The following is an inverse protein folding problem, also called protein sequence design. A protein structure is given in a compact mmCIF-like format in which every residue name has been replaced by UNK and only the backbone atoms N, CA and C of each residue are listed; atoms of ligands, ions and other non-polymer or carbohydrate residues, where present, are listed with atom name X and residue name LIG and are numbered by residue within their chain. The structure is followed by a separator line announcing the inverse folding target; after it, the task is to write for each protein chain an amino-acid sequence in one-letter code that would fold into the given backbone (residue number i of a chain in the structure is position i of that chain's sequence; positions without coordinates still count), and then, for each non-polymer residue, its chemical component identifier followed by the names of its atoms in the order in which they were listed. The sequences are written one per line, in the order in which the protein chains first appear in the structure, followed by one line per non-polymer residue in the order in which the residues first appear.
data_IF_494140963579
#
_entry.id   IF_494140963579
#
_cell.length_a   1.000
_cell.length_b   1.000
_cell.length_c   1.000
_cell.angle_alpha   90.00
_cell.angle_beta   90.00
_cell.angle_gamma   90.00
#
_symmetry.space_group_name_H-M   'P 1'
#
loop_
_entity.id
_entity.type
_entity.pdbx_description
1 polymer ?
#
# COMPACT_ATOMS: atom_id res chain seq x y z
N UNK A 1 32.55 9.88 -9.65
CA UNK A 1 32.25 9.66 -8.53
C UNK A 1 33.04 9.06 -7.44
N UNK A 2 32.88 9.33 -5.93
CA UNK A 2 33.20 8.71 -4.67
C UNK A 2 32.57 7.52 -4.98
N UNK A 3 33.07 6.30 -5.49
CA UNK A 3 32.10 4.92 -5.20
C UNK A 3 31.26 4.58 -3.76
N UNK A 4 29.66 4.44 -3.98
CA UNK A 4 29.31 4.18 -3.39
C UNK A 4 29.53 3.08 -2.26
N UNK A 5 29.30 2.80 -1.01
CA UNK A 5 30.05 1.29 -0.47
C UNK A 5 29.21 0.64 0.18
N UNK A 6 28.49 2.04 1.56
CA UNK A 6 27.48 1.41 1.85
C UNK A 6 26.09 1.96 1.57
N UNK A 7 25.23 0.83 1.98
CA UNK A 7 23.58 1.22 1.51
C UNK A 7 23.06 1.09 2.79
N UNK A 8 21.97 1.71 3.59
CA UNK A 8 20.52 1.60 4.23
C UNK A 8 19.44 1.37 3.86
N UNK A 9 19.11 0.43 4.66
CA UNK A 9 17.35 -0.16 4.48
C UNK A 9 16.44 0.68 5.66
N UNK A 10 15.49 0.91 5.36
CA UNK A 10 14.32 1.52 6.26
C UNK A 10 12.90 1.14 5.68
N UNK A 11 11.98 0.46 6.36
CA UNK A 11 10.67 0.90 5.74
C UNK A 11 10.13 2.00 7.02
N UNK A 12 9.31 2.62 6.51
CA UNK A 12 8.17 3.59 7.03
C UNK A 12 6.61 3.85 6.13
N UNK A 13 5.96 4.05 7.30
CA UNK A 13 4.87 4.44 6.64
C UNK A 13 3.51 2.96 7.35
N UNK A 14 2.34 2.97 7.12
CA UNK A 14 1.60 1.81 6.99
C UNK A 14 2.59 0.55 6.81
N UNK A 15 2.73 -1.08 7.43
CA UNK A 15 3.29 -1.95 7.24
C UNK A 15 2.07 -2.69 6.08
N UNK A 16 3.39 -3.89 5.39
CA UNK A 16 1.91 -3.89 3.66
C UNK A 16 2.91 -5.57 3.45
N UNK A 17 2.26 -6.77 3.01
CA UNK A 17 3.09 -7.81 3.08
C UNK A 17 3.92 -8.02 2.01
N UNK A 18 4.92 -8.18 1.69
CA UNK A 18 5.83 -8.00 1.14
C UNK A 18 6.98 -7.25 1.13
N UNK A 19 6.90 -6.28 2.18
CA UNK A 19 8.16 -5.51 2.93
C UNK A 19 8.89 -6.78 2.84
N UNK A 20 9.03 -7.54 3.65
CA UNK A 20 10.41 -8.54 4.25
C UNK A 20 10.67 -8.84 3.05
N UNK A 21 10.05 -9.22 1.68
CA UNK A 21 10.55 -9.78 0.70
C UNK A 21 11.15 -9.16 -0.10
N UNK A 22 10.74 -7.37 0.01
CA UNK A 22 11.99 -6.08 -0.46
C UNK A 22 13.04 -6.12 0.28
N UNK A 23 13.14 -6.15 1.58
CA UNK A 23 14.00 -6.06 2.65
C UNK A 23 15.58 -6.61 2.15
N UNK A 24 14.65 -8.12 1.86
CA UNK A 24 15.64 -9.31 1.67
C UNK A 24 15.96 -9.29 0.07
N UNK A 25 15.69 -9.10 -1.31
CA UNK A 25 15.67 -8.22 -2.07
C UNK A 25 17.36 -7.88 -2.59
N UNK A 26 16.69 -6.38 -1.73
CA UNK A 26 17.51 -5.34 -1.22
C UNK A 26 18.75 -5.62 -1.01
N UNK A 27 18.93 -6.34 0.02
CA UNK A 27 20.26 -6.65 0.72
C UNK A 27 21.20 -8.11 0.31
N UNK A 28 20.67 -8.85 -0.63
CA UNK A 28 21.36 -9.67 -1.16
C UNK A 28 21.85 -8.92 -2.49
N UNK A 29 21.11 -8.46 -2.85
CA UNK A 29 21.50 -7.74 -4.45
C UNK A 29 22.60 -6.76 -4.02
N UNK A 30 22.65 -6.32 -2.76
CA UNK A 30 23.59 -5.30 -2.44
C UNK A 30 24.65 -5.74 -2.06
N UNK A 31 24.70 -7.14 -1.65
CA UNK A 31 25.80 -7.51 -0.45
C UNK A 31 26.46 -8.40 -2.17
N UNK A 32 25.86 -8.61 -3.10
CA UNK A 32 26.05 -9.30 -4.36
C UNK A 32 27.22 -8.42 -5.29
N UNK A 33 26.66 -7.09 -4.96
CA UNK A 33 27.37 -6.50 -5.92
C UNK A 33 28.62 -5.72 -4.96
N UNK A 34 29.33 -6.29 -4.32
CA UNK A 34 30.12 -5.74 -3.02
C UNK A 34 29.71 -4.36 -2.07
N UNK A 35 28.76 -4.31 -1.82
CA UNK A 35 28.42 -2.86 -1.03
C UNK A 35 27.71 -3.54 0.55
N UNK A 36 28.07 -3.18 1.48
CA UNK A 36 27.92 -3.25 2.91
C UNK A 36 26.29 -2.46 3.07
N UNK A 37 25.73 -3.61 3.89
CA UNK A 37 24.31 -3.32 4.12
C UNK A 37 24.07 -3.13 5.68
N UNK A 38 22.98 -1.79 5.59
CA UNK A 38 22.46 -1.80 7.20
C UNK A 38 21.42 -1.74 6.90
N UNK A 39 20.36 -2.03 8.40
CA UNK A 39 19.04 -1.70 8.23
C UNK A 39 18.43 -0.48 9.41
N UNK A 40 17.80 0.18 9.18
CA UNK A 40 17.34 1.22 10.48
C UNK A 40 16.03 0.70 10.78
N UNK A 41 16.18 0.17 12.37
CA UNK A 41 14.94 0.16 12.82
C UNK A 41 14.19 1.04 13.04
N UNK A 42 12.31 1.09 12.96
CA UNK A 42 11.38 1.90 13.41
C UNK A 42 11.30 3.19 12.25
N UNK A 43 11.82 2.98 10.98
CA UNK A 43 11.81 3.58 10.03
C UNK A 43 13.03 5.06 10.11
N UNK A 44 12.29 6.13 9.49
CA UNK A 44 12.98 7.71 10.04
C UNK A 44 13.11 7.70 11.65
N UNK A 45 12.11 7.62 12.47
CA UNK A 45 12.70 7.98 13.77
C UNK A 45 13.81 7.31 14.26
N UNK A 46 13.84 5.82 13.95
CA UNK A 46 14.97 5.50 14.17
C UNK A 46 16.85 5.67 13.52
N UNK A 47 16.34 6.67 12.51
CA UNK A 47 17.34 7.20 11.52
C UNK A 47 17.59 8.11 12.34
N UNK A 48 16.71 8.99 13.03
CA UNK A 48 16.74 10.10 13.92
C UNK A 48 17.38 10.02 14.82
N UNK A 49 16.74 8.49 16.09
CA UNK A 49 18.09 8.04 17.37
C UNK A 49 18.90 7.11 17.08
N UNK A 50 19.37 6.94 15.77
CA UNK A 50 20.51 6.26 15.38
C UNK A 50 20.53 5.32 15.55
N UNK A 51 19.21 4.24 15.79
CA UNK A 51 18.92 2.66 15.41
C UNK A 51 19.23 1.78 13.87
N UNK A 52 20.66 1.49 13.97
CA UNK A 52 21.60 0.94 12.72
C UNK A 52 21.60 0.11 13.35
N UNK A 53 21.51 -0.98 12.50
CA UNK A 53 22.17 -2.58 12.53
C UNK A 53 22.49 -3.21 11.76
N UNK A 54 23.48 -3.67 11.33
CA UNK A 54 24.42 -4.79 10.41
C UNK A 54 23.46 -5.65 9.97
N UNK A 55 23.56 -5.31 8.61
CA UNK A 55 23.24 -6.61 7.93
C UNK A 55 24.27 -7.65 6.88
N UNK A 56 23.53 -9.26 7.39
CA UNK A 56 24.51 -9.77 6.21
C UNK A 56 23.66 -10.55 5.62
N UNK A 57 23.49 -11.11 4.92
CA UNK A 57 22.95 -12.53 4.04
C UNK A 57 22.00 -13.36 5.02
N UNK A 58 22.67 -14.12 5.87
CA UNK A 58 21.84 -14.64 7.35
C UNK A 58 20.87 -13.88 7.74
N UNK A 59 20.89 -11.99 7.86
CA UNK A 59 19.92 -11.88 8.47
C UNK A 59 18.71 -11.19 7.77
N UNK A 60 18.10 -11.89 6.78
CA UNK A 60 17.36 -11.83 5.80
C UNK A 60 17.06 -13.32 5.43
N UNK A 61 17.55 -14.23 6.41
CA UNK A 61 16.97 -15.57 5.86
C UNK A 61 15.60 -15.72 6.04
N UNK A 62 15.02 -16.84 5.62
CA UNK A 62 13.72 -17.00 5.94
C UNK A 62 12.51 -15.85 5.92
N UNK A 63 12.71 -14.90 5.91
CA UNK A 63 11.93 -13.94 5.95
C UNK A 63 10.89 -13.35 4.63
N UNK A 64 11.40 -14.25 3.56
CA UNK A 64 10.33 -13.77 2.41
C UNK A 64 8.63 -13.99 2.65
N UNK A 65 8.59 -15.15 3.49
CA UNK A 65 6.64 -15.42 3.56
C UNK A 65 6.27 -14.89 4.71
N UNK A 66 7.13 -13.65 5.32
CA UNK A 66 6.46 -13.31 6.55
C UNK A 66 5.88 -11.92 6.28
N UNK A 67 4.71 -11.67 6.58
CA UNK A 67 4.08 -10.29 6.87
C UNK A 67 4.55 -9.52 7.68
N UNK A 68 4.39 -8.11 7.94
CA UNK A 68 5.12 -6.81 8.44
C UNK A 68 5.97 -6.60 7.76
N UNK A 69 6.89 -6.15 8.57
CA UNK A 69 8.33 -6.27 8.53
C UNK A 69 9.76 -6.11 9.78
N UNK A 70 10.25 -6.99 9.67
CA UNK A 70 11.77 -6.87 10.54
C UNK A 70 12.02 -6.09 10.87
N UNK A 71 12.38 -4.55 9.99
CA UNK A 71 12.87 -3.22 10.39
C UNK A 71 11.92 -2.95 11.66
N UNK A 72 10.51 -3.30 11.53
CA UNK A 72 9.45 -2.51 12.15
C UNK A 72 9.00 -0.96 11.49
N UNK A 73 8.12 0.03 11.98
CA UNK A 73 7.68 1.36 11.39
C UNK A 73 7.44 1.96 12.92
N UNK A 74 7.48 3.36 12.61
CA UNK A 74 6.72 4.45 13.20
C UNK A 74 7.20 5.71 12.73
N UNK A 75 5.66 5.97 13.27
CA UNK A 75 5.65 7.73 12.81
C UNK A 75 6.84 8.46 13.71
N UNK A 76 7.26 9.47 12.61
CA UNK A 76 8.07 10.00 13.80
C UNK A 76 7.73 11.63 13.15
N UNK A 77 7.39 12.39 13.77
CA UNK A 77 7.34 14.08 14.30
C UNK A 77 8.43 14.47 13.81
N UNK A 78 9.72 13.84 14.99
CA UNK A 78 10.79 14.54 15.06
C UNK A 78 11.41 14.52 13.38
N UNK A 79 10.93 13.38 12.06
CA UNK A 79 11.94 14.16 11.67
C UNK A 79 10.89 14.92 10.01
N UNK A 80 9.72 15.42 10.57
CA UNK A 80 9.44 16.14 10.01
C UNK A 80 9.47 17.87 10.26
N UNK A 81 10.69 17.72 11.53
CA UNK A 81 11.15 19.01 11.86
C UNK A 81 12.80 19.21 10.93
N UNK A 82 13.50 20.30 10.91
CA UNK A 82 14.65 20.32 9.97
C UNK A 82 15.69 20.18 10.84
N UNK A 83 15.72 20.17 12.36
CA UNK A 83 16.47 19.32 13.49
C UNK A 83 16.51 18.17 13.60
N UNK A 84 15.66 17.47 13.26
CA UNK A 84 15.41 16.15 13.35
C UNK A 84 15.79 15.45 11.86
N UNK A 85 15.77 15.94 10.83
CA UNK A 85 16.36 15.66 9.55
C UNK A 85 18.13 15.91 9.06
N UNK A 86 18.46 16.89 10.22
CA UNK A 86 19.84 17.03 10.51
C UNK A 86 20.48 16.32 11.23
N UNK A 87 19.75 15.51 12.33
CA UNK A 87 20.14 15.22 13.15
C UNK A 87 20.33 13.42 12.58
N UNK A 88 19.73 13.12 11.64
CA UNK A 88 19.27 11.61 10.72
C UNK A 88 20.22 11.85 10.01
N UNK A 89 20.59 12.95 9.36
CA UNK A 89 21.73 12.92 8.44
C UNK A 89 23.32 13.14 8.85
N UNK A 90 23.38 13.13 10.19
CA UNK A 90 24.76 13.54 10.80
C UNK A 90 24.96 11.92 11.42
N UNK A 91 23.81 10.74 11.75
CA UNK A 91 23.44 9.93 12.28
C UNK A 91 24.19 8.65 10.88
N UNK A 92 23.88 8.90 9.98
CA UNK A 92 24.40 8.32 8.55
C UNK A 92 25.83 8.53 8.14
N UNK A 93 26.00 10.06 8.13
CA UNK A 93 27.29 10.09 8.18
C UNK A 93 28.25 9.94 9.24
N UNK A 94 27.97 9.59 10.09
CA UNK A 94 28.67 9.23 11.47
C UNK A 94 28.67 7.74 11.18
N UNK A 95 27.56 6.71 10.62
CA UNK A 95 27.67 5.38 10.66
C UNK A 95 28.55 5.21 8.59
N UNK A 96 28.84 6.19 8.22
CA UNK A 96 29.35 5.67 6.73
C UNK A 96 28.76 5.09 5.82
N UNK A 97 27.42 5.89 5.70
CA UNK A 97 26.01 5.46 5.12
C UNK A 97 26.38 6.24 4.08
N UNK A 98 26.19 6.43 2.20
CA UNK A 98 26.14 6.67 1.12
C UNK A 98 25.24 6.71 0.38
N UNK A 99 24.14 5.70 0.67
CA UNK A 99 22.61 6.12 0.27
C UNK A 99 22.19 5.36 0.99
N UNK A 100 20.43 5.52 0.65
CA UNK A 100 19.36 5.09 0.92
C UNK A 100 18.84 4.40 0.48
N UNK A 101 17.54 3.20 0.76
CA UNK A 101 16.63 2.72 0.25
C UNK A 101 15.55 2.72 1.30
N UNK A 102 14.44 3.20 0.93
CA UNK A 102 13.33 3.51 1.39
C UNK A 102 12.22 2.89 0.85
N UNK A 103 11.28 1.49 1.72
CA UNK A 103 9.99 1.01 1.46
C UNK A 103 8.88 1.70 2.14
N UNK A 104 7.82 1.94 1.32
CA UNK A 104 6.99 2.57 1.96
C UNK A 104 6.06 3.53 0.75
N UNK A 105 4.94 4.15 1.53
CA UNK A 105 3.91 4.70 0.69
C UNK A 105 4.01 6.20 0.65
N UNK A 106 3.11 7.04 0.08
CA UNK A 106 3.38 8.11 -0.34
C UNK A 106 3.61 9.22 0.73
N UNK A 107 3.48 9.27 1.72
CA UNK A 107 3.85 10.26 3.43
C UNK A 107 5.74 9.29 3.20
N UNK A 108 5.79 8.44 3.21
CA UNK A 108 7.43 8.06 3.18
C UNK A 108 8.81 8.24 1.87
N UNK A 109 7.82 8.18 1.25
CA UNK A 109 8.66 8.74 -0.21
C UNK A 109 8.67 10.31 -0.45
N UNK A 110 7.69 11.04 0.09
CA UNK A 110 7.36 12.60 0.09
C UNK A 110 8.59 13.15 1.51
N UNK A 111 8.61 12.18 2.65
CA UNK A 111 9.77 12.13 3.53
C UNK A 111 11.08 12.50 2.86
N UNK A 112 11.06 11.25 2.47
CA UNK A 112 12.77 11.01 1.32
C UNK A 112 13.01 11.66 0.77
N UNK A 113 12.16 12.63 -0.67
CA UNK A 113 12.69 13.46 -1.43
C UNK A 113 13.05 14.74 -0.76
N UNK A 114 12.41 15.29 0.50
CA UNK A 114 12.91 16.52 0.96
C UNK A 114 13.83 16.08 1.73
N UNK A 115 14.72 15.10 2.25
CA UNK A 115 15.65 14.60 2.99
C UNK A 115 16.67 14.80 1.75
N UNK A 116 16.40 13.94 0.61
CA UNK A 116 17.65 14.25 -0.24
C UNK A 116 18.01 15.28 -0.96
N UNK A 117 16.74 16.38 -1.04
CA UNK A 117 17.15 17.63 -1.74
C UNK A 117 17.95 18.61 -0.22
N UNK A 118 17.75 18.27 0.66
CA UNK A 118 18.13 19.07 1.83
C UNK A 118 19.46 18.66 1.91
N UNK A 119 19.84 17.08 1.95
CA UNK A 119 21.20 16.85 2.49
C UNK A 119 22.07 16.49 0.89
N UNK A 120 21.56 16.17 -0.61
CA UNK A 120 22.07 15.48 -1.39
C UNK A 120 22.26 14.37 -1.14
N UNK A 121 21.64 13.23 -0.84
CA UNK A 121 21.58 11.70 -0.19
C UNK A 121 21.01 11.33 -1.54
N UNK A 122 21.58 10.51 -1.98
CA UNK A 122 21.14 9.17 -3.17
C UNK A 122 20.18 8.80 -2.32
N UNK A 123 18.91 8.68 -2.68
CA UNK A 123 17.32 7.93 -2.34
C UNK A 123 17.30 7.08 -3.25
N UNK A 124 16.24 6.03 -3.32
CA UNK A 124 15.62 4.90 -3.79
C UNK A 124 14.39 4.46 -3.29
N UNK A 125 13.35 4.68 -3.94
CA UNK A 125 11.79 4.94 -2.90
C UNK A 125 11.62 2.89 -3.36
N UNK A 126 10.92 2.26 -2.72
CA UNK A 126 10.08 1.19 -3.04
C UNK A 126 8.60 1.43 -2.71
N UNK A 127 7.84 1.42 -3.83
CA UNK A 127 6.19 1.36 -3.34
C UNK A 127 5.85 0.17 -2.33
N UNK A 128 6.02 0.45 -1.35
CA UNK A 128 5.33 -0.13 -0.26
C UNK A 128 4.27 0.31 0.71
N UNK A 129 2.69 -0.54 0.46
CA UNK A 129 1.58 -0.01 0.44
C UNK A 129 0.56 -0.97 -0.13
N UNK A 130 0.01 -1.34 0.75
CA UNK A 130 -1.23 -1.64 0.09
C UNK A 130 -2.35 -0.42 -0.83
N UNK A 131 -2.37 0.42 -0.41
CA UNK A 131 -3.74 1.37 -1.12
C UNK A 131 -3.41 1.27 -2.85
N UNK A 132 -2.03 1.26 -3.37
CA UNK A 132 -1.99 1.20 -4.67
C UNK A 132 -2.34 2.74 -5.39
N UNK A 133 -2.09 3.72 -4.76
CA UNK A 133 -2.46 5.11 -4.79
C UNK A 133 -1.34 6.18 -5.23
N UNK A 134 0.46 5.33 -5.70
CA UNK A 134 1.76 6.06 -6.01
C UNK A 134 1.40 5.88 -7.88
N UNK A 135 1.56 6.77 -7.99
CA UNK A 135 1.76 7.62 -9.50
C UNK A 135 2.92 6.73 -10.16
N UNK A 136 3.34 6.30 -11.36
CA UNK A 136 3.86 5.96 -11.96
C UNK A 136 4.49 4.28 -11.93
N UNK A 137 3.30 3.66 -11.40
CA UNK A 137 3.33 2.09 -10.90
C UNK A 137 1.88 1.47 -11.28
N UNK A 138 2.48 -0.02 -12.01
CA UNK A 138 0.84 -0.56 -12.00
C UNK A 138 0.77 -0.88 -10.83
N UNK A 139 1.18 -1.63 -9.74
CA UNK A 139 1.43 -1.63 -8.78
C UNK A 139 2.24 -1.76 -7.49
N UNK A 140 1.41 -1.53 -6.11
CA UNK A 140 2.50 -1.38 -5.07
C UNK A 140 2.44 -2.52 -4.19
N UNK A 141 3.76 -2.75 -3.61
CA UNK A 141 4.04 -4.30 -2.70
C UNK A 141 2.78 -4.26 -1.52
N UNK A 142 2.44 -5.34 -1.56
CA UNK A 142 1.32 -5.54 -0.31
C UNK A 142 -0.80 -5.37 -0.79
N UNK A 143 -0.18 -4.78 -2.01
CA UNK A 143 -1.96 -4.33 -2.95
C UNK A 143 -2.26 -5.96 -3.30
N UNK A 144 -2.11 -6.96 -3.97
CA UNK A 144 -2.34 -8.13 -4.08
C UNK A 144 -2.46 -9.22 -2.56
N UNK A 145 -1.96 -8.99 -1.65
CA UNK A 145 -1.96 -9.38 -0.67
C UNK A 145 -3.31 -9.07 -0.14
N UNK A 146 -3.53 -7.80 -0.14
CA UNK A 146 -4.42 -7.36 0.55
C UNK A 146 -5.95 -7.43 -0.08
N UNK A 147 -5.76 -7.52 -1.12
CA UNK A 147 -7.48 -8.01 -2.22
C UNK A 147 -7.37 -9.22 -1.78
N UNK A 148 -6.75 -10.30 -1.71
CA UNK A 148 -6.32 -11.80 -1.59
C UNK A 148 -7.40 -12.18 -0.40
N UNK A 149 -6.92 -10.80 1.03
CA UNK A 149 -7.43 -10.83 2.15
C UNK A 149 -8.68 -10.35 1.95
N UNK A 150 -9.51 -9.67 1.26
CA UNK A 150 -10.55 -9.00 1.04
C UNK A 150 -11.62 -9.95 0.66
N UNK A 151 -10.98 -11.08 -0.57
CA UNK A 151 -11.85 -11.48 -1.51
C UNK A 151 -12.82 -12.87 -0.41
N UNK A 152 -11.10 -13.28 0.43
CA UNK A 152 -11.51 -14.28 0.94
C UNK A 152 -12.36 -14.12 2.23
N UNK A 153 -12.64 -13.06 3.00
CA UNK A 153 -13.69 -12.21 3.79
C UNK A 153 -15.07 -11.94 3.09
N UNK A 154 -14.82 -11.37 1.86
CA UNK A 154 -15.85 -11.41 1.41
C UNK A 154 -17.04 -12.44 0.90
N UNK A 155 -16.41 -14.01 0.71
CA UNK A 155 -16.82 -14.97 0.37
C UNK A 155 -17.22 -15.77 1.33
N UNK A 156 -16.52 -15.88 2.83
CA UNK A 156 -17.40 -15.96 3.83
C UNK A 156 -18.77 -15.08 4.24
N UNK A 157 -18.72 -13.93 3.62
CA UNK A 157 -19.98 -13.12 4.35
C UNK A 157 -20.89 -13.66 3.16
N UNK A 158 -20.52 -14.02 2.08
CA UNK A 158 -21.77 -14.12 1.00
C UNK A 158 -22.26 -15.60 1.40
N UNK A 159 -21.62 -16.34 1.67
CA UNK A 159 -22.66 -17.44 2.33
C UNK A 159 -23.71 -17.14 3.45
N UNK A 160 -23.16 -16.63 4.49
CA UNK A 160 -24.33 -15.72 5.18
C UNK A 160 -25.21 -15.01 4.77
N UNK A 161 -25.01 -13.79 3.73
CA UNK A 161 -25.99 -13.00 3.13
C UNK A 161 -26.88 -14.19 2.48
N UNK A 162 -26.58 -14.81 1.54
CA UNK A 162 -27.43 -15.48 1.01
C UNK A 162 -28.69 -16.33 2.04
N UNK A 163 -28.07 -16.72 3.21
CA UNK A 163 -28.79 -17.61 4.05
C UNK A 163 -29.91 -16.55 4.87
N UNK A 164 -29.99 -15.48 4.78
CA UNK A 164 -30.30 -14.58 5.61
C UNK A 164 -31.36 -13.12 4.95
N UNK A 165 -31.09 -13.29 3.81
CA UNK A 165 -31.87 -12.20 2.72
C UNK A 165 -31.46 -10.72 2.85
N UNK A 166 -29.95 -10.60 3.44
CA UNK A 166 -29.28 -9.43 3.93
C UNK A 166 -28.31 -8.68 2.66
N UNK A 167 -28.40 -7.24 2.81
CA UNK A 167 -27.55 -6.36 2.50
C UNK A 167 -26.32 -6.07 3.32
N UNK A 168 -25.31 -6.04 3.19
CA UNK A 168 -23.84 -6.20 3.52
C UNK A 168 -23.22 -5.25 3.08
N UNK A 169 -22.56 -3.78 3.72
CA UNK A 169 -21.50 -3.23 3.55
C UNK A 169 -20.20 -3.61 4.14
N UNK A 170 -19.72 -3.67 3.55
CA UNK A 170 -18.14 -4.43 3.13
C UNK A 170 -17.23 -3.14 3.27
N UNK A 171 -16.21 -2.50 4.52
CA UNK A 171 -15.91 -1.36 4.59
C UNK A 171 -14.50 -2.18 4.34
N UNK A 172 -13.47 -1.86 3.49
CA UNK A 172 -12.14 -2.03 3.35
C UNK A 172 -10.99 -0.51 3.15
N UNK A 173 -9.81 -0.89 3.43
CA UNK A 173 -8.60 0.27 3.52
C UNK A 173 -8.44 0.65 1.98
N UNK A 174 -7.84 1.61 2.08
CA UNK A 174 -7.43 2.27 1.05
C UNK A 174 -7.08 4.05 1.26
N UNK A 175 -7.16 4.73 2.06
CA UNK A 175 -6.89 5.52 2.93
C UNK A 175 -7.82 6.90 2.10
N UNK A 176 -7.34 7.45 1.23
CA UNK A 176 -8.00 8.23 0.39
C UNK A 176 -8.19 8.06 -1.56
N UNK A 177 -8.32 6.93 -1.10
CA UNK A 177 -7.97 6.06 -2.81
C UNK A 177 -9.27 4.67 -2.95
N UNK A 178 -9.71 4.48 -3.71
CA UNK A 178 -10.40 3.69 -4.06
C UNK A 178 -10.31 2.34 -4.76
N UNK A 179 -9.20 1.90 -4.53
CA UNK A 179 -8.57 1.07 -5.91
C UNK A 179 -8.90 -0.34 -5.03
N UNK A 180 -8.48 -0.45 -3.86
CA UNK A 180 -8.79 -1.95 -2.70
C UNK A 180 -10.36 -1.95 -3.28
N UNK A 181 -11.15 -1.37 -3.39
CA UNK A 181 -12.64 -1.22 -3.11
C UNK A 181 -12.90 -1.51 -4.48
N UNK A 182 -12.98 -0.84 -5.34
CA UNK A 182 -13.22 -1.32 -7.14
C UNK A 182 -12.75 -2.62 -7.52
N UNK A 183 -11.26 -2.89 -7.22
CA UNK A 183 -10.92 -4.18 -7.62
C UNK A 183 -11.35 -5.44 -6.54
N UNK A 184 -11.73 -5.51 -5.59
CA UNK A 184 -12.26 -6.13 -4.61
C UNK A 184 -13.55 -6.49 -5.33
N UNK A 185 -14.29 -5.41 -5.27
CA UNK A 185 -16.00 -5.54 -5.94
C UNK A 185 -15.77 -6.70 -6.83
N UNK A 186 -15.47 -6.58 -7.86
CA UNK A 186 -14.50 -6.78 -8.97
C UNK A 186 -14.61 -8.25 -8.88
N UNK A 187 -13.48 -8.38 -8.35
CA UNK A 187 -12.77 -9.66 -7.93
C UNK A 187 -13.82 -10.65 -6.97
N UNK A 188 -14.75 -9.94 -6.50
CA UNK A 188 -15.56 -10.92 -5.38
C UNK A 188 -16.84 -11.35 -6.02
N UNK A 189 -17.67 -9.65 -7.16
CA UNK A 189 -18.78 -9.98 -7.92
C UNK A 189 -19.55 -9.47 -6.98
N UNK A 190 -19.66 -8.56 -6.34
CA UNK A 190 -20.61 -7.65 -5.01
C UNK A 190 -21.18 -6.36 -6.09
N UNK A 191 -22.24 -6.72 -5.32
CA UNK A 191 -22.81 -5.60 -6.39
C UNK A 191 -22.76 -4.43 -6.75
N UNK A 192 -22.15 -3.58 -6.16
CA UNK A 192 -21.45 -1.93 -6.12
C UNK A 192 -20.18 -1.76 -5.72
N UNK A 193 -19.50 -0.66 -5.75
CA UNK A 193 -18.09 0.04 -4.90
C UNK A 193 -18.21 1.29 -4.78
N UNK A 194 -18.34 1.60 -3.96
CA UNK A 194 -18.43 3.00 -3.19
C UNK A 194 -17.10 3.62 -2.45
N UNK A 195 -16.47 4.60 -3.83
CA UNK A 195 -15.34 5.15 -3.73
C UNK A 195 -15.37 6.16 -3.66
N UNK A 196 -14.33 7.34 -2.57
CA UNK A 196 -14.08 8.47 -2.54
C UNK A 196 -13.63 9.34 -3.59
N UNK A 197 -13.47 8.57 -4.90
CA UNK A 197 -13.13 9.83 -6.13
C UNK A 197 -14.69 9.78 -6.73
N UNK A 198 -15.90 8.79 -6.34
CA UNK A 198 -17.02 9.59 -6.91
C UNK A 198 -18.05 9.97 -6.04
N UNK A 199 -18.77 11.44 -6.51
CA UNK A 199 -19.73 11.80 -5.12
C UNK A 199 -20.95 10.43 -5.51
N UNK A 200 -20.84 9.55 -4.24
CA UNK A 200 -22.00 8.68 -4.25
C UNK A 200 -23.43 9.67 -4.19
N UNK A 201 -24.38 9.97 -4.27
CA UNK A 201 -25.59 10.64 -4.00
C UNK A 201 -26.12 9.19 -3.66
N UNK A 202 -27.51 9.61 -2.10
CA UNK A 202 -28.22 8.30 -1.57
C UNK A 202 -29.36 7.67 -3.03
N UNK A 203 -30.21 8.94 -3.87
CA UNK A 203 -30.44 8.10 -4.97
C UNK A 203 -29.34 7.09 -6.09
N UNK A 204 -28.28 7.01 -6.20
CA UNK A 204 -27.27 6.57 -7.09
C UNK A 204 -27.57 4.66 -6.21
N UNK A 205 -27.04 4.79 -4.54
CA UNK A 205 -26.96 3.89 -3.92
C UNK A 205 -28.81 3.51 -4.14
N UNK A 206 -29.67 4.17 -3.90
CA UNK A 206 -31.07 3.28 -3.89
C UNK A 206 -30.95 2.42 -5.36
N UNK A 207 -30.63 3.06 -6.13
CA UNK A 207 -31.12 2.74 -7.56
C UNK A 207 -29.77 1.24 -7.94
N UNK A 208 -28.74 1.18 -7.09
CA UNK A 208 -27.83 0.21 -7.21
C UNK A 208 -28.35 -0.82 -6.28
N UNK A 209 -29.12 -0.58 -5.31
CA UNK A 209 -29.72 -1.49 -4.05
C UNK A 209 -30.80 -2.12 -4.77
N UNK A 210 -32.05 -1.08 -5.59
CA UNK A 210 -32.96 -1.73 -6.25
C UNK A 210 -32.71 -2.55 -7.36
N UNK A 211 -31.66 -2.19 -7.74
CA UNK A 211 -31.41 -3.17 -9.00
C UNK A 211 -30.57 -4.58 -8.61
N UNK A 212 -30.05 -4.82 -7.66
CA UNK A 212 -29.53 -6.37 -7.57
C UNK A 212 -30.69 -6.80 -6.48
N UNK A 213 -31.58 -6.00 -5.69
CA UNK A 213 -33.10 -7.04 -5.30
C UNK A 213 -33.79 -7.29 -6.10
N UNK A 214 -33.98 -6.69 -7.51
CA UNK A 214 -35.36 -6.65 -8.74
C UNK A 214 -35.19 -8.00 -8.94
N UNK A 215 -34.05 -8.45 -9.41
CA UNK A 215 -33.94 -9.57 -10.26
C UNK A 215 -33.31 -10.81 -9.35
N UNK A 216 -34.65 -11.85 -8.42
CA UNK A 216 -34.27 -12.45 -7.19
C UNK A 216 -32.82 -12.79 -6.66
N UNK A 217 -32.02 -12.08 -6.14
CA UNK A 217 -31.12 -11.85 -5.18
C UNK A 217 -31.54 -11.24 -4.38
N UNK A 218 -31.57 -12.29 -3.39
CA UNK A 218 -32.23 -12.51 -2.03
C UNK A 218 -30.68 -12.00 -1.01
N UNK A 219 -29.87 -11.50 -1.40
CA UNK A 219 -28.91 -11.13 -0.75
C UNK A 219 -28.14 -9.79 -1.84
N UNK A 220 -27.24 -8.83 -1.28
CA UNK A 220 -26.56 -8.06 -1.85
C UNK A 220 -25.32 -8.01 -0.95
N UNK A 221 -24.08 -7.44 -1.47
CA UNK A 221 -22.74 -7.06 -1.16
C UNK A 221 -22.18 -5.96 -1.33
N UNK A 222 -22.17 -5.05 -0.74
CA UNK A 222 -21.37 -3.37 -1.39
C UNK A 222 -20.24 -3.27 -0.22
N UNK A 223 -19.38 -3.23 -1.51
CA UNK A 223 -17.57 -2.84 -0.93
C UNK A 223 -17.22 -1.37 -0.72
N UNK A 224 -16.89 -1.09 0.15
CA UNK A 224 -16.81 0.15 0.76
C UNK A 224 -15.59 0.62 0.78
N UNK A 225 -15.21 1.85 0.43
CA UNK A 225 -13.52 2.21 0.46
C UNK A 225 -13.54 2.96 2.30
N UNK A 226 -12.97 3.16 2.87
CA UNK A 226 -12.73 3.68 4.19
C UNK A 226 -13.32 5.25 3.66
N UNK A 227 -13.57 5.75 4.50
CA UNK A 227 -13.63 7.90 4.33
C UNK A 227 -13.94 8.25 5.25
N UNK A 228 -12.83 9.00 6.28
CA UNK A 228 -13.67 9.69 7.14
C UNK A 228 -14.00 10.81 7.10
N UNK A 229 -14.18 11.01 6.29
CA UNK A 229 -15.09 12.59 5.71
C UNK A 229 -17.00 12.49 5.37
N UNK A 230 -16.68 10.97 5.30
CA UNK A 230 -18.02 10.78 4.87
C UNK A 230 -19.11 9.55 6.02
N UNK A 231 -17.75 9.07 6.79
CA UNK A 231 -17.88 7.87 8.32
C UNK A 231 -18.25 7.01 7.30
N UNK A 232 -18.08 6.46 6.12
CA UNK A 232 -17.57 5.42 5.33
C UNK A 232 -19.21 3.99 5.80
N UNK A 233 -18.75 2.78 5.64
CA UNK A 233 -19.46 1.87 5.76
C UNK A 233 -20.79 1.88 7.07
N UNK A 234 -20.27 2.29 8.01
CA UNK A 234 -21.42 3.06 8.93
C UNK A 234 -22.61 3.61 8.79
N UNK A 235 -22.23 5.30 8.23
CA UNK A 235 -23.18 6.01 8.24
C UNK A 235 -23.47 5.71 6.95
N UNK A 236 -23.32 4.83 6.00
CA UNK A 236 -24.19 4.19 5.22
C UNK A 236 -25.06 3.31 5.51
N UNK A 237 -25.09 2.58 6.22
CA UNK A 237 -25.83 1.66 6.30
C UNK A 237 -26.70 2.12 7.63
N UNK A 238 -26.52 2.84 8.29
CA UNK A 238 -27.91 4.07 9.24
C UNK A 238 -28.69 4.96 8.16
N UNK A 239 -27.99 5.50 7.05
CA UNK A 239 -28.93 5.97 6.43
C UNK A 239 -30.06 5.24 5.28
N UNK A 240 -29.31 3.94 4.83
CA UNK A 240 -30.28 2.75 4.43
C UNK A 240 -30.95 2.23 4.99
N UNK A 241 -30.54 2.18 6.19
CA UNK A 241 -32.33 2.10 7.50
C UNK A 241 -32.95 2.97 7.51
N UNK A 242 -32.58 4.52 7.52
CA UNK A 242 -33.52 5.07 7.96
C UNK A 242 -34.45 5.31 6.22
N UNK A 243 -33.71 5.46 5.40
CA UNK A 243 -34.71 5.76 3.66
C UNK A 243 -35.31 4.00 2.93
N UNK A 244 -34.09 3.32 3.41
CA UNK A 244 -35.19 1.64 3.12
C UNK A 244 -35.29 0.98 4.17
N UNK A 245 -36.25 0.93 5.14
CA UNK A 245 -36.34 0.73 6.51
C UNK A 245 -36.66 -1.03 6.37
N UNK A 246 -36.94 -1.63 4.46
CA UNK A 246 -37.14 -3.12 4.10
C UNK A 246 -35.62 -3.83 3.91
N UNK A 247 -34.81 -3.08 4.19
CA UNK A 247 -33.40 -3.94 4.12
C UNK A 247 -32.58 -4.30 5.18
N UNK A 248 -32.56 -5.19 5.68
CA UNK A 248 -31.60 -5.55 6.82
C UNK A 248 -30.30 -5.40 6.90
N UNK A 249 -29.87 -4.09 6.50
CA UNK A 249 -28.72 -3.86 6.67
C UNK A 249 -27.72 -3.66 7.60
N UNK A 250 -26.45 -4.84 7.20
CA UNK A 250 -25.09 -5.04 7.83
C UNK A 250 -24.38 -4.51 7.83
N UNK A 251 -23.25 -4.28 8.73
CA UNK A 251 -21.82 -3.69 8.51
C UNK A 251 -20.82 -4.67 8.62
N UNK A 252 -19.88 -4.49 7.82
CA UNK A 252 -18.41 -5.51 8.60
C UNK A 252 -16.68 -4.66 8.02
N UNK A 253 -16.33 -4.16 8.76
CA UNK A 253 -15.52 -3.35 8.99
C UNK A 253 -14.10 -4.33 8.91
N UNK A 254 -12.95 -4.52 7.87
CA UNK A 254 -11.98 -5.41 7.68
C UNK A 254 -10.65 -5.03 8.46
N UNK A 255 -10.43 -3.67 8.39
CA UNK A 255 -9.57 -2.69 8.97
C UNK A 255 -8.58 -3.65 8.80
N UNK A 256 -7.76 -3.62 10.21
CA UNK A 256 -6.37 -3.74 9.68
C UNK A 256 -5.90 -5.35 9.11
N UNK A 257 -6.60 -5.97 9.13
CA UNK A 257 -6.33 -7.59 8.81
C UNK A 257 -5.97 -7.67 7.26
N UNK A 258 -6.33 -6.56 6.29
CA UNK A 258 -5.53 -6.63 5.07
C UNK A 258 -4.07 -6.01 5.54
N UNK A 259 -3.70 -5.58 5.78
CA UNK A 259 -2.47 -5.31 6.63
C UNK A 259 -1.31 -6.74 6.54
N UNK A 260 -1.83 -7.67 7.13
CA UNK A 260 -1.55 -8.91 8.39
C UNK A 260 -1.03 -9.83 6.98
N UNK A 261 -0.57 -10.92 6.93
CA UNK A 261 -0.53 -12.45 6.40
C UNK A 261 0.37 -12.06 5.18
N UNK A 262 0.61 -13.86 5.16
CA UNK A 262 1.84 -13.79 4.32
C UNK A 262 1.84 -13.53 2.84
N UNK A 263 2.41 -12.63 2.60
CA UNK A 263 2.35 -12.00 0.96
C UNK A 263 2.34 -13.44 -0.31
N UNK A 264 1.59 -13.31 -0.77
CA UNK A 264 0.98 -13.54 -2.39
C UNK A 264 2.46 -13.72 -2.90
N UNK A 265 1.93 -14.67 -3.74
CA UNK A 265 3.24 -14.85 -5.24
C UNK A 265 3.42 -13.84 -5.94
N UNK A 266 2.71 -12.80 -6.06
CA UNK A 266 2.34 -11.72 -6.65
C UNK A 266 3.11 -10.60 -6.08
N UNK A 267 3.13 -10.53 -4.87
CA UNK A 267 3.85 -9.13 -4.27
C UNK A 267 5.08 -9.90 -3.55
N UNK A 268 5.75 -11.16 -3.79
CA UNK A 268 6.86 -11.77 -3.14
C UNK A 268 8.01 -11.39 -4.82
N UNK A 269 7.15 -11.93 -5.98
CA UNK A 269 7.96 -11.79 -6.94
C UNK A 269 8.38 -9.90 -7.66
N UNK A 270 7.17 -9.08 -6.91
CA UNK A 270 7.43 -7.69 -7.32
C UNK A 270 8.27 -7.22 -6.51
N UNK A 271 7.90 -7.22 -5.14
CA UNK A 271 9.43 -6.81 -4.27
C UNK A 271 10.68 -7.72 -4.36
N UNK A 272 11.03 -8.71 -4.77
CA UNK A 272 12.00 -9.56 -5.25
C UNK A 272 12.78 -8.37 -6.79
N UNK A 273 11.49 -8.18 -7.49
CA UNK A 273 12.30 -7.40 -8.45
C UNK A 273 12.67 -6.01 -8.52
N UNK A 274 11.48 -5.65 -7.75
CA UNK A 274 11.61 -3.78 -7.22
C UNK A 274 13.12 -3.51 -6.18
N UNK A 275 13.18 -4.77 -5.55
CA UNK A 275 14.16 -4.85 -4.68
C UNK A 275 16.09 -4.96 -5.05
N UNK A 276 15.63 -5.45 -6.30
CA UNK A 276 16.53 -5.74 -7.28
C UNK A 276 16.83 -4.59 -8.51
N UNK A 277 16.05 -4.21 -8.65
CA UNK A 277 15.98 -2.84 -9.40
C UNK A 277 16.40 -1.53 -9.15
N UNK A 278 16.14 -1.86 -7.28
CA UNK A 278 16.76 0.04 -6.54
C UNK A 278 18.40 0.15 -6.55
N UNK A 279 18.83 -1.49 -6.17
CA UNK A 279 20.16 -1.56 -6.44
C UNK A 279 21.16 -1.10 -7.39
N UNK A 280 20.73 -1.81 -8.66
CA UNK A 280 20.87 -1.45 -10.47
C UNK A 280 20.60 0.07 -10.72
N UNK A 281 19.58 0.63 -10.21
CA UNK A 281 19.46 2.22 -9.67
C UNK A 281 20.48 2.78 -8.88
N UNK A 282 20.97 2.18 -8.26
CA UNK A 282 21.89 2.99 -7.48
C UNK A 282 23.31 2.65 -8.58
N UNK A 283 23.63 2.12 -8.79
CA UNK A 283 24.84 1.52 -9.51
C UNK A 283 24.95 2.87 -10.86
N UNK A 284 23.91 2.64 -11.69
CA UNK A 284 23.41 3.33 -12.23
C UNK A 284 23.98 4.75 -12.07
N UNK A 285 23.65 5.47 -10.95
CA UNK A 285 23.94 7.01 -10.87
C UNK A 285 22.32 7.48 -10.21
N UNK A 286 21.16 6.48 -10.79
CA UNK A 286 19.97 7.00 -10.31
C UNK A 286 19.62 7.74 -8.81
N UNK A 287 19.10 8.57 -8.69
CA UNK A 287 18.66 9.52 -7.49
C UNK A 287 17.42 9.64 -7.63
N UNK A 288 16.61 10.20 -6.20
CA UNK A 288 14.93 10.60 -5.84
C UNK A 288 14.20 9.82 -6.45
N UNK A 289 14.06 8.71 -6.62
CA UNK A 289 13.43 7.64 -7.51
C UNK A 289 12.87 7.03 -7.21
N UNK A 290 11.47 6.71 -7.31
CA UNK A 290 10.52 4.96 -7.05
C UNK A 290 11.34 4.25 -8.35
N UNK A 291 11.08 3.02 -7.30
CA UNK A 291 11.16 2.03 -8.16
C UNK A 291 9.59 1.72 -8.89
N UNK A 292 8.93 1.36 -9.87
CA UNK A 292 7.89 1.44 -10.05
C UNK A 292 7.72 0.19 -11.14
N UNK A 293 6.80 -0.46 -12.08
CA UNK A 293 6.53 -1.19 -12.95
C UNK A 293 5.17 -0.40 -14.02
N UNK A 294 5.23 -0.96 -14.99
CA UNK A 294 4.73 -0.27 -15.77
C UNK A 294 4.34 -1.30 -17.59
N UNK A 295 3.51 -2.18 -17.51
CA UNK A 295 3.35 -2.75 -18.29
C UNK A 295 4.06 -4.17 -18.00
N UNK A 296 4.41 -4.67 -16.88
CA UNK A 296 5.32 -5.66 -16.55
C UNK A 296 6.42 -5.13 -16.55
N UNK A 297 7.42 -4.14 -17.11
CA UNK A 297 8.68 -3.46 -16.87
C UNK A 297 9.18 -2.56 -16.08
N UNK A 298 9.91 -2.68 -15.03
CA UNK A 298 10.86 -2.00 -14.54
C UNK A 298 10.87 -0.57 -14.95
N UNK A 299 10.54 0.84 -14.00
CA UNK A 299 10.59 2.09 -14.54
C UNK A 299 11.06 2.88 -13.51
N UNK A 300 11.98 4.01 -13.50
CA UNK A 300 12.15 4.94 -12.37
C UNK A 300 11.37 5.81 -12.95
N UNK A 301 10.79 6.31 -11.67
CA UNK A 301 9.39 7.57 -11.16
C UNK A 301 10.39 8.46 -10.49
N UNK A 302 11.04 9.19 -10.83
CA UNK A 302 11.21 10.64 -10.07
C UNK A 302 10.17 11.01 -8.45
N UNK A 303 10.82 11.00 -7.06
CA UNK A 303 9.65 10.97 -6.61
C UNK A 303 8.56 12.36 -6.73
N UNK A 304 9.07 13.59 -7.25
CA UNK A 304 7.96 14.58 -7.07
C UNK A 304 6.91 14.17 -8.57
N UNK A 305 6.79 12.89 -9.24
CA UNK A 305 5.53 12.58 -10.25
C UNK A 305 5.17 11.08 -9.71
N UNK A 306 6.06 10.47 -8.20
CA UNK A 306 5.16 9.34 -8.14
C UNK A 306 4.09 9.81 -6.68
N UNK A 307 4.68 10.88 -5.70
CA UNK A 307 3.76 11.20 -4.88
C UNK A 307 3.15 12.86 -4.97
N UNK A 308 2.75 13.38 -6.36
CA UNK A 308 2.05 14.03 -6.58
C UNK A 308 0.67 13.93 -7.41
N UNK A 309 0.92 12.49 -8.70
CA UNK A 309 -0.12 12.66 -9.23
C UNK A 309 -0.90 11.68 -8.79
N UNK A 310 -2.37 11.91 -8.75
CA UNK A 310 -3.58 11.04 -8.63
C UNK A 310 -3.30 10.22 -10.01
N UNK A 311 -3.28 8.89 -9.73
CA UNK A 311 -3.72 7.92 -10.68
C UNK A 311 -4.45 7.67 -11.62
N UNK A 312 -5.47 8.00 -11.02
CA UNK A 312 -7.31 8.39 -11.31
C UNK A 312 -7.75 6.94 -11.34
N UNK A 313 -9.25 6.88 -11.21
CA UNK A 313 -9.67 5.65 -11.44
C UNK A 313 -10.16 5.68 -12.24
N UNK A 314 -9.85 4.03 -12.55
CA UNK A 314 -10.50 3.63 -14.12
C UNK A 314 -12.01 3.63 -14.03
N UNK A 315 -12.45 4.07 -15.18
CA UNK A 315 -13.85 4.34 -15.72
C UNK A 315 -14.19 3.14 -15.79
N UNK A 316 -13.41 2.31 -17.04
CA UNK A 316 -13.73 1.03 -17.40
C UNK A 316 -13.97 -0.21 -16.00
N UNK A 317 -13.31 0.07 -15.60
CA UNK A 317 -13.34 -1.10 -14.54
C UNK A 317 -14.48 -0.62 -13.46
N UNK A 318 -15.74 0.62 -13.31
CA UNK A 318 -16.58 0.90 -12.60
C UNK A 318 -17.64 0.23 -13.18
N UNK A 319 -17.86 0.92 -14.15
CA UNK A 319 -18.51 0.05 -15.46
C UNK A 319 -18.92 -0.92 -15.40
N UNK A 320 -17.16 -2.14 -15.41
CA UNK A 320 -17.34 -3.38 -15.06
C UNK A 320 -18.41 -4.01 -14.13
N UNK A 321 -18.19 -3.44 -12.51
CA UNK A 321 -18.76 -3.64 -11.52
C UNK A 321 -20.60 -3.68 -12.07
N UNK A 322 -20.63 -2.63 -12.38
CA UNK A 322 -22.27 -2.23 -12.91
C UNK A 322 -22.89 -3.75 -13.93
N UNK A 323 -22.02 -3.77 -14.73
CA UNK A 323 -22.32 -4.83 -16.25
C UNK A 323 -22.30 -6.43 -15.47
N UNK A 324 -21.57 -6.47 -14.25
CA UNK A 324 -21.03 -7.76 -13.72
C UNK A 324 -22.26 -7.90 -12.56
N UNK A 325 -22.94 -6.92 -12.30
CA UNK A 325 -23.98 -7.06 -10.61
C UNK A 325 -25.25 -7.77 -11.36
N UNK A 326 -25.68 -7.62 -12.78
CA UNK A 326 -26.72 -7.67 -13.20
C UNK A 326 -27.23 -9.10 -13.27
#
# INVERSE_FOLDING_TARGET
MAGIKSIVILTSGGDAPGMNAAIRAVTRSAIYNGFTVKGIMRGFKGLVFNEIVEFKSQSVSNIIQLGGTILKTARSEEFKTVEGRKAAYDNMVAAGIDALVVIGGDGSLTGAGLFAEEYNVPIVGLPGTIDNDLGGTDSTIGYDTALNTIMESVDKLRDTASSHERLFFVEVMGHTAGYLALNSAIATGSEAAIIPEMETEVDQLAELINHGFRKSKNSAIVIVAENPKTGGATALAERVKKEFPQYDARVTILGHIQRGGSPTAVDRILASRMGEAAIEAILDGQRNVMIGTMNGKIVYVPFAKAIKHDKGIDRGALELVKILSI
#
